data_IF_543540031255
#
_entry.id   IF_543540031255
#
_cell.length_a   1.000
_cell.length_b   1.000
_cell.length_c   1.000
_cell.angle_alpha   90.00
_cell.angle_beta   90.00
_cell.angle_gamma   90.00
#
_symmetry.space_group_name_H-M   'P 1'
#
loop_
_entity.id
_entity.type
_entity.pdbx_description
1 polymer ?
#
# COMPACT_ATOMS: atom_id res chain seq x y z
N UNK A 1 20.34 2.01 -5.62
CA UNK A 1 18.91 1.12 -5.98
C UNK A 1 18.76 1.54 -7.46
N UNK A 2 18.76 0.40 -8.68
CA UNK A 2 18.48 0.90 -9.93
C UNK A 2 17.56 2.18 -10.37
N UNK A 3 16.42 2.65 -9.36
CA UNK A 3 15.86 3.68 -10.03
C UNK A 3 15.88 5.00 -9.38
N UNK A 4 16.94 4.79 -8.61
CA UNK A 4 18.00 6.22 -8.31
C UNK A 4 18.99 6.21 -9.44
N UNK A 5 19.25 4.81 -9.79
CA UNK A 5 20.56 5.07 -11.17
C UNK A 5 19.80 5.86 -12.45
N UNK A 6 18.82 5.38 -12.60
CA UNK A 6 17.73 5.89 -14.04
C UNK A 6 17.35 7.64 -13.85
N UNK A 7 17.23 7.78 -12.06
CA UNK A 7 17.16 9.40 -12.11
C UNK A 7 18.28 10.13 -12.05
N UNK A 8 19.25 9.35 -12.38
CA UNK A 8 20.72 10.01 -12.04
C UNK A 8 20.97 10.16 -13.41
N UNK A 9 20.56 9.66 -14.62
CA UNK A 9 20.73 9.14 -15.87
C UNK A 9 20.02 10.83 -16.88
N UNK A 10 20.73 10.78 -18.19
CA UNK A 10 20.20 11.89 -18.91
C UNK A 10 19.08 11.11 -19.99
N UNK A 11 17.61 11.66 -20.04
CA UNK A 11 16.95 11.08 -20.70
C UNK A 11 16.34 11.95 -21.51
N UNK A 12 16.23 11.70 -22.92
CA UNK A 12 15.90 12.68 -24.09
C UNK A 12 14.43 12.72 -24.26
N UNK A 13 13.41 11.88 -23.70
CA UNK A 13 12.13 11.53 -24.19
C UNK A 13 11.62 11.46 -22.46
N UNK A 14 10.09 12.04 -22.04
CA UNK A 14 9.62 11.62 -20.68
C UNK A 14 9.56 10.03 -20.11
N UNK A 15 9.68 9.77 -19.30
CA UNK A 15 10.01 8.27 -18.88
C UNK A 15 9.28 8.12 -17.65
N UNK A 16 8.77 6.99 -17.80
CA UNK A 16 7.51 6.09 -16.72
C UNK A 16 8.19 4.80 -16.03
N UNK A 17 8.44 5.17 -14.57
CA UNK A 17 9.18 4.15 -13.98
C UNK A 17 8.10 3.62 -12.80
N UNK A 18 8.03 2.33 -12.72
CA UNK A 18 7.17 1.91 -11.45
C UNK A 18 8.32 1.00 -10.70
N UNK A 19 9.07 1.71 -9.26
CA UNK A 19 9.47 0.74 -8.28
C UNK A 19 8.48 -0.31 -7.56
N UNK A 20 8.51 -1.71 -7.77
CA UNK A 20 7.92 -2.72 -6.94
C UNK A 20 8.49 -2.69 -5.75
N UNK A 21 7.73 -2.80 -4.91
CA UNK A 21 8.71 -3.23 -3.38
C UNK A 21 7.50 -4.29 -2.75
N UNK A 22 8.32 -5.90 -2.71
CA UNK A 22 7.75 -6.80 -2.52
C UNK A 22 7.51 -7.01 -0.81
N UNK A 23 8.04 -6.24 -0.10
CA UNK A 23 7.42 -5.55 1.12
C UNK A 23 6.35 -5.40 1.68
N UNK A 24 5.85 -5.52 2.55
CA UNK A 24 5.97 -6.46 3.62
C UNK A 24 5.51 -7.67 3.34
N UNK A 25 5.45 -8.50 1.90
CA UNK A 25 4.97 -9.44 1.87
C UNK A 25 5.75 -10.67 2.51
N UNK A 26 5.22 -12.35 3.06
CA UNK A 26 6.03 -13.11 3.81
C UNK A 26 6.42 -13.72 2.28
N UNK A 27 7.97 -14.53 2.83
CA UNK A 27 8.50 -14.48 4.16
C UNK A 27 9.34 -13.31 4.20
N UNK A 28 8.69 -12.57 5.31
CA UNK A 28 9.20 -10.79 6.04
C UNK A 28 10.72 -11.14 6.47
N UNK A 29 11.43 -10.42 5.20
CA UNK A 29 13.09 -10.00 5.65
C UNK A 29 13.16 -8.75 5.88
N UNK A 30 13.84 -8.41 6.52
CA UNK A 30 14.29 -7.10 6.33
C UNK A 30 16.11 -6.65 7.27
N UNK A 31 16.69 -5.99 7.64
CA UNK A 31 17.89 -6.03 7.97
C UNK A 31 17.58 -5.87 9.57
N UNK A 32 18.60 -6.58 10.29
CA UNK A 32 17.81 -6.40 12.15
C UNK A 32 17.83 -4.87 12.49
N UNK A 33 18.55 -3.86 11.72
CA UNK A 33 18.48 -2.64 12.18
C UNK A 33 16.85 -2.24 12.21
N UNK A 34 16.11 -2.90 11.40
CA UNK A 34 14.42 -2.31 11.16
C UNK A 34 13.76 -3.21 12.27
N UNK A 35 14.18 -4.02 12.55
CA UNK A 35 13.46 -5.01 13.76
C UNK A 35 14.14 -4.59 15.03
N UNK A 36 15.56 -4.05 15.08
CA UNK A 36 15.55 -3.19 16.65
C UNK A 36 14.94 -1.99 16.39
N UNK A 37 14.16 -1.28 15.83
CA UNK A 37 13.36 -0.16 15.54
C UNK A 37 11.89 -0.27 16.45
N UNK A 38 11.53 -1.85 17.00
CA UNK A 38 10.40 -2.16 17.07
C UNK A 38 10.46 -3.42 18.42
N UNK A 39 11.38 -2.79 19.73
CA UNK A 39 11.81 -4.47 20.64
C UNK A 39 10.09 -4.71 20.85
N UNK A 40 10.00 -5.73 21.24
CA UNK A 40 8.91 -6.84 21.23
C UNK A 40 8.11 -6.52 22.38
N UNK A 41 8.58 -5.64 23.42
CA UNK A 41 8.05 -5.34 24.76
C UNK A 41 6.96 -3.96 24.46
N UNK A 42 7.46 -3.19 23.52
CA UNK A 42 7.06 -2.40 22.82
C UNK A 42 5.52 -2.58 22.19
N UNK A 43 5.76 -3.62 21.43
CA UNK A 43 4.48 -4.39 20.35
C UNK A 43 3.19 -4.14 21.19
N UNK A 44 2.42 -3.55 20.45
CA UNK A 44 1.01 -3.19 21.00
C UNK A 44 0.30 -4.27 20.08
N UNK A 45 -0.55 -5.75 20.13
CA UNK A 45 -1.10 -6.48 19.59
C UNK A 45 -2.31 -5.49 18.57
N UNK A 46 -2.93 -5.92 17.36
CA UNK A 46 -4.31 -5.34 16.98
C UNK A 46 -5.69 -5.55 17.61
N UNK A 47 -6.40 -4.75 17.64
CA UNK A 47 -7.60 -4.95 18.21
C UNK A 47 -8.28 -6.43 18.21
N UNK A 48 -7.99 -7.59 19.09
CA UNK A 48 -8.83 -8.94 18.72
C UNK A 48 -9.73 -8.73 19.57
N UNK A 49 -11.31 -9.49 18.86
CA UNK A 49 -12.75 -9.71 19.13
C UNK A 49 -12.87 -11.17 18.89
N UNK A 50 -13.35 -12.03 20.28
CA UNK A 50 -13.55 -13.44 20.39
C UNK A 50 -15.09 -13.26 19.35
N UNK A 51 -15.42 -14.69 18.48
CA UNK A 51 -16.19 -14.66 17.06
C UNK A 51 -16.75 -12.98 16.67
N UNK A 52 -15.62 -12.33 16.38
CA UNK A 52 -16.00 -11.13 15.62
C UNK A 52 -16.64 -11.02 14.42
N UNK A 53 -16.93 -12.40 13.69
CA UNK A 53 -17.51 -12.74 12.15
C UNK A 53 -18.81 -13.16 12.91
N UNK A 54 -19.62 -13.22 13.88
CA UNK A 54 -20.95 -13.83 14.72
C UNK A 54 -21.77 -12.64 13.82
N UNK A 55 -21.76 -11.89 14.16
CA UNK A 55 -22.64 -10.74 13.17
C UNK A 55 -22.89 -10.72 11.55
N UNK A 56 -21.51 -11.14 11.08
CA UNK A 56 -21.33 -11.00 9.75
C UNK A 56 -22.35 -11.98 8.82
N UNK A 57 -22.42 -11.44 7.26
CA UNK A 57 -23.16 -12.93 7.01
C UNK A 57 -21.87 -14.14 6.48
N UNK A 58 -22.75 -15.36 6.74
CA UNK A 58 -21.48 -16.23 6.33
C UNK A 58 -21.13 -16.40 5.34
N UNK A 59 -20.89 -15.67 3.83
CA UNK A 59 -20.57 -15.72 2.53
C UNK A 59 -19.52 -15.19 2.81
N UNK A 60 -19.12 -14.21 3.65
CA UNK A 60 -17.82 -13.44 3.80
C UNK A 60 -16.80 -14.15 4.27
N UNK A 61 -17.08 -15.25 5.15
CA UNK A 61 -15.90 -16.23 5.96
C UNK A 61 -16.37 -17.83 5.80
N UNK A 62 -17.68 -17.71 5.57
CA UNK A 62 -17.64 -19.46 5.27
C UNK A 62 -17.15 -20.03 3.86
N UNK A 63 -16.04 -21.21 4.54
CA UNK A 63 -15.33 -21.94 3.32
C UNK A 63 -14.44 -20.90 2.64
N UNK A 64 -13.77 -19.74 3.64
CA UNK A 64 -12.65 -19.29 3.26
C UNK A 64 -11.60 -19.54 4.75
N UNK A 65 -10.65 -20.74 3.98
CA UNK A 65 -9.99 -20.78 5.24
C UNK A 65 -9.15 -20.21 6.17
N UNK A 66 -8.83 -18.88 5.37
CA UNK A 66 -7.96 -17.72 6.05
C UNK A 66 -9.06 -17.15 7.69
N UNK A 67 -10.19 -17.15 7.82
CA UNK A 67 -10.91 -16.58 8.54
C UNK A 67 -11.03 -17.56 9.88
N UNK A 68 -10.03 -18.36 10.00
CA UNK A 68 -9.65 -18.88 11.36
C UNK A 68 -8.18 -18.67 11.68
N UNK A 69 -7.27 -17.77 10.58
CA UNK A 69 -6.04 -18.11 10.35
C UNK A 69 -5.56 -17.71 11.83
N UNK A 70 -6.16 -16.74 12.78
CA UNK A 70 -5.49 -15.99 14.25
C UNK A 70 -5.18 -17.00 14.87
N UNK A 71 -6.41 -17.73 15.19
CA UNK A 71 -7.05 -18.94 16.15
C UNK A 71 -6.36 -20.39 16.06
N UNK A 72 -6.14 -20.45 14.87
CA UNK A 72 -4.78 -21.56 14.38
C UNK A 72 -3.38 -21.43 15.10
N UNK A 73 -3.07 -20.18 13.89
CA UNK A 73 -1.48 -19.36 14.57
C UNK A 73 -1.77 -19.19 15.90
N UNK A 74 -2.20 -19.19 17.06
CA UNK A 74 -2.28 -18.94 18.54
C UNK A 74 -1.97 -20.54 18.87
N UNK A 75 -3.14 -21.39 18.33
CA UNK A 75 -3.08 -22.94 18.71
C UNK A 75 -2.21 -23.93 18.54
N UNK A 76 -1.08 -23.72 17.00
CA UNK A 76 0.02 -24.36 16.79
C UNK A 76 0.87 -23.59 17.71
N UNK A 77 1.31 -22.23 18.33
CA UNK A 77 2.20 -21.27 18.67
C UNK A 77 2.00 -21.57 20.65
N UNK A 78 0.65 -22.17 21.08
CA UNK A 78 0.61 -22.37 22.50
C UNK A 78 1.83 -23.20 23.10
N UNK A 79 2.28 -24.37 21.89
CA UNK A 79 3.02 -25.30 23.05
C UNK A 79 4.43 -24.96 22.72
N UNK A 80 4.93 -23.46 22.33
CA UNK A 80 6.30 -23.17 22.27
C UNK A 80 6.62 -23.03 23.23
N UNK A 81 8.21 -22.84 23.16
CA UNK A 81 8.84 -21.79 24.56
C UNK A 81 8.46 -20.32 24.98
N UNK A 82 8.24 -19.75 23.91
CA UNK A 82 8.20 -18.61 24.60
C UNK A 82 6.27 -18.11 24.50
N UNK A 83 5.29 -19.35 24.42
CA UNK A 83 4.17 -18.86 23.73
C UNK A 83 3.35 -18.36 22.61
N UNK A 84 2.11 -18.14 22.72
CA UNK A 84 1.28 -17.49 21.31
C UNK A 84 0.98 -15.78 21.52
N UNK A 85 1.06 -15.08 22.57
CA UNK A 85 1.16 -14.28 22.55
C UNK A 85 2.47 -13.98 22.22
N UNK A 86 3.83 -14.05 22.30
CA UNK A 86 4.98 -13.70 22.02
C UNK A 86 5.45 -13.91 20.66
N UNK A 87 4.88 -15.07 19.95
CA UNK A 87 4.87 -15.29 19.21
C UNK A 87 3.43 -14.36 17.46
N UNK A 88 2.77 -13.45 18.66
CA UNK A 88 1.71 -12.96 17.53
C UNK A 88 3.06 -11.18 17.45
N UNK A 89 3.28 -11.15 18.81
CA UNK A 89 4.43 -10.18 18.90
C UNK A 89 5.13 -10.19 17.86
N UNK A 90 5.76 -11.18 17.87
CA UNK A 90 6.91 -11.31 16.34
C UNK A 90 6.06 -11.43 14.96
N UNK A 91 5.05 -11.51 15.10
CA UNK A 91 4.33 -11.64 13.30
C UNK A 91 4.14 -9.63 13.64
N UNK A 92 3.56 -9.66 14.54
CA UNK A 92 3.68 -8.02 14.00
C UNK A 92 4.82 -7.32 14.04
N UNK A 93 5.85 -7.51 15.23
CA UNK A 93 7.26 -6.65 14.65
C UNK A 93 8.22 -7.11 13.28
N UNK A 94 7.63 -8.30 12.69
CA UNK A 94 8.36 -8.35 11.52
C UNK A 94 8.09 -7.81 10.33
N UNK A 95 6.75 -7.06 10.66
CA UNK A 95 5.56 -6.83 9.44
C UNK A 95 6.06 -4.93 9.25
N UNK A 96 6.20 -4.62 10.56
CA UNK A 96 6.78 -3.63 11.27
C UNK A 96 8.36 -3.37 10.60
N UNK A 97 8.88 -4.25 11.07
CA UNK A 97 10.44 -3.64 10.39
C UNK A 97 10.47 -3.84 8.91
N UNK A 98 9.68 -4.70 8.10
CA UNK A 98 9.42 -4.81 6.78
C UNK A 98 9.14 -3.53 5.90
N UNK A 99 7.93 -2.57 6.57
CA UNK A 99 7.38 -1.91 6.29
C UNK A 99 7.99 -0.46 6.03
N UNK A 100 9.15 -0.45 7.79
CA UNK A 100 10.23 0.73 8.10
C UNK A 100 11.45 0.36 6.58
N UNK A 101 11.58 -0.80 6.61
CA UNK A 101 12.73 -1.15 5.53
C UNK A 101 12.40 -0.54 4.19
N UNK A 102 10.66 -0.39 3.91
CA UNK A 102 10.24 -0.18 2.47
C UNK A 102 10.42 1.11 2.47
N UNK A 103 9.83 1.91 3.73
CA UNK A 103 9.74 3.45 4.04
C UNK A 103 11.37 4.35 3.90
N UNK A 104 12.70 3.60 4.76
CA UNK A 104 13.73 3.86 3.75
C UNK A 104 14.17 3.95 2.53
N UNK A 105 13.80 2.68 1.77
CA UNK A 105 13.97 2.31 0.18
C UNK A 105 13.28 3.57 -1.06
N UNK A 106 11.77 3.98 -0.39
CA UNK A 106 11.24 5.18 -0.74
C UNK A 106 11.99 6.07 -0.04
N UNK A 107 12.74 6.46 0.57
CA UNK A 107 12.98 7.61 0.56
C UNK A 107 14.21 7.78 -0.24
N UNK A 108 15.32 7.19 -0.19
CA UNK A 108 16.44 7.09 -1.20
C UNK A 108 16.14 6.92 -2.43
N UNK A 109 15.01 6.95 -3.37
CA UNK A 109 14.24 6.95 -4.14
C UNK A 109 14.11 8.70 -4.52
N UNK A 110 13.30 9.04 -3.42
CA UNK A 110 12.99 10.17 -3.59
C UNK A 110 14.01 11.23 -3.28
N UNK A 111 14.91 11.35 -2.37
CA UNK A 111 16.25 11.93 -2.22
C UNK A 111 16.76 12.10 -3.75
N UNK A 112 16.89 10.95 -4.59
CA UNK A 112 17.70 10.92 -5.91
C UNK A 112 16.70 11.48 -6.62
N UNK A 113 15.12 11.48 -6.39
CA UNK A 113 14.79 12.66 -7.50
C UNK A 113 14.78 13.97 -6.93
N UNK A 114 14.71 14.35 -5.71
CA UNK A 114 14.72 15.49 -5.56
C UNK A 114 16.02 16.18 -5.60
N UNK A 115 17.08 15.53 -6.03
CA UNK A 115 18.70 16.21 -6.21
C UNK A 115 18.50 15.87 -7.95
N UNK A 116 17.83 14.88 -8.78
CA UNK A 116 18.26 15.62 -10.37
C UNK A 116 17.70 16.32 -11.07
N UNK A 117 17.23 16.32 -12.06
CA UNK A 117 17.22 17.39 -13.47
C UNK A 117 15.68 17.50 -13.04
N UNK A 118 14.76 16.19 -12.65
CA UNK A 118 13.46 15.76 -12.88
C UNK A 118 12.32 16.37 -11.94
N UNK A 119 13.37 16.99 -10.43
CA UNK A 119 13.07 17.14 -9.26
C UNK A 119 11.33 18.03 -9.40
N UNK A 120 11.19 18.96 -10.64
CA UNK A 120 10.25 19.96 -10.68
C UNK A 120 9.29 19.25 -11.37
N UNK A 121 9.64 18.38 -12.12
CA UNK A 121 8.56 17.84 -13.47
C UNK A 121 8.23 16.22 -13.60
N UNK A 122 8.28 15.75 -12.23
CA UNK A 122 7.85 14.22 -12.17
C UNK A 122 7.00 13.99 -10.76
N UNK A 123 5.79 13.81 -12.17
CA UNK A 123 4.63 12.81 -10.54
C UNK A 123 4.96 12.01 -10.23
N UNK A 124 4.61 11.70 -8.63
CA UNK A 124 4.62 10.78 -8.20
C UNK A 124 3.54 10.15 -7.66
N UNK A 125 3.72 8.41 -7.35
CA UNK A 125 2.12 7.92 -6.86
C UNK A 125 2.79 7.27 -6.35
N UNK A 126 2.88 7.28 -4.96
CA UNK A 126 3.12 6.04 -3.42
C UNK A 126 1.75 5.43 -3.70
N UNK A 127 1.55 3.71 -3.90
CA UNK A 127 -0.19 3.37 -3.50
C UNK A 127 0.83 1.42 -2.94
N UNK A 128 -0.78 1.53 -2.57
CA UNK A 128 -0.21 -0.42 -2.61
C UNK A 128 -1.11 -1.21 -3.11
N UNK A 129 -0.90 -2.35 -3.53
CA UNK A 129 -2.36 -3.32 -4.14
C UNK A 129 -2.98 -4.00 -3.19
N UNK A 130 -2.96 -3.96 -2.18
CA UNK A 130 -3.85 -4.25 -0.83
C UNK A 130 -3.37 -4.15 0.79
N UNK A 131 -4.08 -4.67 1.20
CA UNK A 131 -4.30 -4.11 2.70
C UNK A 131 -3.60 -5.11 3.29
N UNK A 132 -3.43 -5.50 4.63
CA UNK A 132 -3.15 -6.80 5.62
C UNK A 132 -3.91 -6.77 6.92
N UNK A 133 -4.80 -8.06 7.45
CA UNK A 133 -4.85 -8.25 8.61
C UNK A 133 -4.01 -8.83 9.30
N UNK A 134 -3.29 -8.33 10.43
CA UNK A 134 -2.74 -8.89 11.56
C UNK A 134 -3.46 -9.31 12.89
N UNK A 135 -4.42 -9.88 12.54
CA UNK A 135 -5.55 -10.42 13.65
C UNK A 135 -7.07 -10.31 13.64
N UNK A 136 -7.37 -8.91 13.14
CA UNK A 136 -8.73 -8.43 12.99
C UNK A 136 -9.81 -9.38 12.13
N UNK A 137 -10.58 -9.71 13.11
CA UNK A 137 -12.21 -10.36 12.40
C UNK A 137 -11.31 -11.54 12.11
N UNK A 138 -9.94 -12.80 13.08
CA UNK A 138 -9.48 -13.56 13.30
C UNK A 138 -8.64 -14.12 11.66
N UNK A 139 -8.46 -13.28 10.82
CA UNK A 139 -7.28 -13.10 10.02
C UNK A 139 -5.93 -12.53 10.18
N UNK A 140 -5.00 -13.49 9.52
CA UNK A 140 -4.05 -13.08 9.51
C UNK A 140 -3.29 -12.84 7.94
N UNK A 141 -4.00 -12.43 7.16
CA UNK A 141 -4.01 -12.38 5.57
C UNK A 141 -4.64 -11.40 4.91
N UNK A 142 -4.96 -11.04 3.79
CA UNK A 142 -5.57 -10.53 2.89
C UNK A 142 -6.70 -11.24 1.95
N UNK A 143 -7.35 -10.47 1.40
CA UNK A 143 -8.34 -11.48 0.31
C UNK A 143 -9.79 -11.25 1.38
N UNK A 144 -9.97 -10.51 1.54
CA UNK A 144 -11.32 -10.16 2.38
C UNK A 144 -11.82 -8.97 1.80
N UNK A 145 -13.29 -8.15 2.07
CA UNK A 145 -13.44 -7.04 1.96
C UNK A 145 -13.41 -5.96 3.10
N UNK A 146 -12.97 -6.32 4.25
CA UNK A 146 -12.53 -5.29 5.63
C UNK A 146 -11.68 -4.28 5.07
N UNK A 147 -11.57 -3.15 5.82
CA UNK A 147 -10.89 -2.37 5.90
C UNK A 147 -9.61 -2.45 5.55
N UNK A 148 -8.83 -3.79 6.63
CA UNK A 148 -7.55 -4.11 6.67
C UNK A 148 -6.76 -4.58 5.70
N UNK A 149 -8.41 -5.07 4.69
CA UNK A 149 -7.56 -5.73 3.03
C UNK A 149 -7.89 -4.56 1.68
N UNK A 150 -8.89 -3.59 2.19
CA UNK A 150 -9.05 -3.21 0.79
C UNK A 150 -8.93 -1.20 1.07
N UNK A 151 -8.74 -1.26 2.37
CA UNK A 151 -7.97 0.49 2.65
C UNK A 151 -6.79 0.70 2.38
N UNK A 152 -5.74 0.77 1.04
CA UNK A 152 -4.83 1.25 1.00
C UNK A 152 -3.98 2.91 1.55
N UNK A 153 -2.54 2.53 1.46
CA UNK A 153 -2.37 4.12 1.32
C UNK A 153 -1.88 4.65 -0.43
N UNK A 154 -2.82 6.23 -0.57
CA UNK A 154 -2.57 6.68 -2.07
C UNK A 154 -2.23 7.97 -1.91
N UNK A 155 -1.41 8.51 -2.07
CA UNK A 155 -0.65 9.88 -1.89
C UNK A 155 0.22 10.09 -3.53
N UNK A 156 -0.43 11.49 -3.90
CA UNK A 156 0.29 11.83 -4.94
C UNK A 156 0.95 13.55 -5.30
N UNK A 157 2.11 13.48 -5.47
CA UNK A 157 3.00 14.59 -5.90
C UNK A 157 2.62 15.29 -7.47
N UNK A 158 1.86 15.63 -8.09
CA UNK A 158 1.91 16.42 -9.59
C UNK A 158 2.36 18.14 -8.78
N UNK A 159 3.39 18.15 -9.24
CA UNK A 159 4.01 19.38 -9.94
C UNK A 159 3.02 20.40 -10.53
N UNK A 160 2.73 21.55 -9.57
CA UNK A 160 1.50 22.83 -10.18
C UNK A 160 -0.24 22.12 -10.42
N UNK A 161 0.01 20.98 -10.09
CA UNK A 161 -1.28 20.30 -10.02
C UNK A 161 -1.86 20.10 -8.39
N UNK A 162 -0.99 19.12 -7.75
CA UNK A 162 -1.64 18.78 -6.59
C UNK A 162 -1.38 19.62 -5.33
N UNK A 163 -2.28 19.57 -4.25
CA UNK A 163 -2.23 21.08 -3.52
C UNK A 163 -1.29 20.37 -2.40
N UNK A 164 -0.04 20.84 -1.96
CA UNK A 164 1.02 20.15 -1.06
C UNK A 164 0.62 20.01 0.89
N UNK A 165 0.32 19.23 1.18
CA UNK A 165 0.11 18.72 2.94
C UNK A 165 -1.41 18.29 2.90
N UNK A 166 -2.30 18.56 2.01
CA UNK A 166 -3.58 18.26 2.12
C UNK A 166 -3.66 16.86 1.65
N UNK A 167 -5.36 16.77 2.34
CA UNK A 167 -6.03 15.37 2.70
C UNK A 167 -7.08 15.43 1.74
N UNK A 168 -7.58 14.50 1.11
CA UNK A 168 -9.02 14.31 0.16
C UNK A 168 -9.52 13.52 1.40
N UNK A 169 -10.68 13.65 1.47
CA UNK A 169 -11.99 12.56 1.97
C UNK A 169 -12.41 12.16 1.07
N UNK A 170 -12.61 12.26 -0.08
CA UNK A 170 -13.50 11.50 -0.81
C UNK A 170 -12.52 10.28 -1.16
N UNK A 171 -13.41 8.80 -1.37
CA UNK A 171 -13.33 7.35 -2.01
C UNK A 171 -12.55 7.63 -3.32
N UNK A 172 -11.58 6.69 -3.41
CA UNK A 172 -11.25 6.66 -4.57
C UNK A 172 -10.33 5.01 -5.03
N UNK A 173 -10.42 4.67 -5.91
CA UNK A 173 -10.03 3.40 -6.11
C UNK A 173 -8.43 3.06 -6.72
N UNK A 174 -7.97 2.11 -6.96
CA UNK A 174 -6.51 1.51 -7.79
C UNK A 174 -7.08 1.75 -9.53
N UNK A 175 -8.14 1.72 -9.22
CA UNK A 175 -8.59 2.06 -11.45
C UNK A 175 -8.75 3.32 -11.55
N UNK A 176 -8.42 3.70 -10.55
CA UNK A 176 -8.26 5.68 -11.17
C UNK A 176 -7.14 6.01 -11.41
N UNK A 177 -6.75 5.02 -10.90
CA UNK A 177 -4.98 5.78 -11.14
C UNK A 177 -4.00 5.97 -12.47
N UNK A 178 -4.97 5.01 -13.39
CA UNK A 178 -4.41 4.66 -14.78
C UNK A 178 -4.92 5.78 -15.46
N UNK A 179 -6.28 6.55 -15.61
CA UNK A 179 -7.25 7.92 -16.02
C UNK A 179 -6.46 8.73 -15.44
N UNK A 180 -5.85 9.29 -14.19
CA UNK A 180 -5.17 10.02 -13.86
C UNK A 180 -4.09 10.27 -14.40
N UNK A 181 -3.27 9.13 -14.35
CA UNK A 181 -1.95 9.35 -15.33
C UNK A 181 -1.81 10.17 -16.69
N UNK A 182 -3.44 9.26 -17.45
CA UNK A 182 -3.36 9.71 -18.83
C UNK A 182 -3.45 11.41 -19.03
N UNK A 183 -4.54 11.90 -17.66
CA UNK A 183 -4.83 13.26 -17.90
C UNK A 183 -3.43 13.98 -17.17
N UNK A 184 -3.16 13.46 -15.80
CA UNK A 184 -1.68 14.51 -16.22
C UNK A 184 -0.45 14.71 -16.83
N UNK A 185 -0.43 13.42 -17.72
CA UNK A 185 0.27 13.36 -18.41
C UNK A 185 0.00 13.85 -19.96
N UNK A 186 -1.04 14.50 -19.77
CA UNK A 186 -1.56 14.60 -21.45
C UNK A 186 -1.74 13.96 -22.31
N UNK A 187 -1.79 12.96 -22.00
CA UNK A 187 -1.94 11.50 -22.97
C UNK A 187 -3.35 11.51 -23.74
N UNK A 188 -3.67 10.69 -24.80
CA UNK A 188 -5.22 10.87 -25.25
C UNK A 188 -5.47 10.58 -24.58
N UNK A 189 -7.46 10.30 -24.09
CA UNK A 189 -8.36 9.97 -23.49
C UNK A 189 -8.72 8.88 -23.67
N UNK A 190 -8.84 8.39 -24.94
CA UNK A 190 -8.78 7.25 -25.33
C UNK A 190 -7.29 6.20 -25.49
N UNK A 191 -6.65 5.61 -24.90
CA UNK A 191 -5.50 4.81 -25.26
C UNK A 191 -5.87 3.67 -26.05
N UNK A 192 -7.20 3.57 -26.72
CA UNK A 192 -7.41 2.06 -27.38
C UNK A 192 -7.88 2.92 -28.69
N UNK A 193 -7.54 3.74 -29.02
CA UNK A 193 -7.67 4.38 -30.47
C UNK A 193 -7.43 3.51 -31.30
N UNK A 194 -7.94 2.91 -32.63
CA UNK A 194 -8.14 1.84 -33.31
C UNK A 194 -7.61 0.51 -32.66
N UNK A 195 -7.92 -0.07 -31.63
CA UNK A 195 -7.58 -1.24 -31.02
C UNK A 195 -9.45 -1.91 -30.80
N UNK A 196 -9.33 -2.85 -30.12
CA UNK A 196 -10.64 -3.59 -29.42
C UNK A 196 -10.54 -3.28 -28.05
N UNK A 197 -9.91 -2.32 -27.43
CA UNK A 197 -9.79 -2.21 -26.14
C UNK A 197 -11.21 -2.16 -25.50
N UNK A 198 -11.05 -2.29 -24.33
CA UNK A 198 -12.07 -1.89 -23.22
C UNK A 198 -12.27 -0.33 -22.79
N UNK A 199 -13.25 0.24 -22.54
CA UNK A 199 -13.26 1.54 -21.85
C UNK A 199 -13.10 1.36 -20.37
N UNK A 200 -12.31 2.56 -19.84
CA UNK A 200 -11.75 2.83 -18.74
C UNK A 200 -12.76 2.63 -17.69
N UNK A 201 -13.09 1.77 -16.87
CA UNK A 201 -14.09 2.19 -15.57
C UNK A 201 -13.31 2.80 -14.55
N UNK A 202 -12.37 3.57 -14.45
CA UNK A 202 -12.19 4.58 -13.32
C UNK A 202 -11.98 5.93 -13.97
N UNK A 203 -12.10 7.00 -12.95
CA UNK A 203 -11.92 8.35 -13.22
C UNK A 203 -10.93 8.89 -13.09
N UNK A 204 -10.33 10.53 -13.62
CA UNK A 204 -9.19 11.03 -13.05
C UNK A 204 -9.41 11.57 -11.76
N UNK A 205 -8.24 11.66 -10.59
CA UNK A 205 -8.72 12.24 -9.33
C UNK A 205 -8.32 13.50 -9.95
N UNK A 206 -7.56 13.94 -10.50
CA UNK A 206 -6.86 15.30 -10.70
C UNK A 206 -8.02 16.82 -10.49
N UNK A 207 -8.95 16.45 -10.12
CA UNK A 207 -10.16 17.58 -9.50
C UNK A 207 -10.06 17.54 -7.98
N UNK A 208 -9.37 16.42 -7.38
CA UNK A 208 -9.30 16.58 -6.31
C UNK A 208 -8.14 17.15 -5.60
N UNK A 209 -7.04 16.44 -6.53
CA UNK A 209 -5.93 17.10 -6.47
C UNK A 209 -5.54 18.68 -6.40
N UNK A 210 -6.34 19.34 -7.35
CA UNK A 210 -6.43 20.12 -7.88
C UNK A 210 -7.51 21.78 -6.59
N UNK A 211 -8.22 20.76 -5.86
CA UNK A 211 -8.89 20.94 -4.77
C UNK A 211 -9.43 19.73 -4.12
N UNK A 212 -8.79 19.53 -2.77
CA UNK A 212 -9.23 18.70 -1.97
C UNK A 212 -10.25 18.62 -1.17
N UNK A 213 -11.03 19.93 -1.39
CA UNK A 213 -12.27 20.19 -0.34
C UNK A 213 -13.14 19.87 -1.00
N UNK A 214 -13.24 20.33 -2.26
CA UNK A 214 -14.57 20.67 -3.02
C UNK A 214 -14.24 20.23 -4.50
N UNK A 215 -13.53 19.20 -4.74
CA UNK A 215 -13.01 18.44 -5.67
C UNK A 215 -14.38 17.69 -6.06
N UNK A 216 -14.60 17.54 -7.48
CA UNK A 216 -16.28 16.05 -7.37
C UNK A 216 -15.98 16.16 -9.01
N UNK A 217 -15.83 14.84 -9.14
CA UNK A 217 -16.31 14.17 -10.20
C UNK A 217 -17.34 14.65 -11.55
#
# INVERSE_FOLDING_TARGET
>A
IWVSEKLNETHDDPFFIVAGMNRPHTPRYAPKEFFDMFPLETIILPPYLENDLNDTPPILWENNYQSSALTRFLEDSAETDIGSEMWWKKWVQSYLACVAFVDHQVGVILDSLENSQYADNTIVIFTADHGYHMGEKNFLSKTTIWEESTRIPLVVYAPGVSVAGEKVAHPVSLIDIYPTLIDLSALPENPNIGGNGYLLDGYSIRPFLENPINGSW
#
